data_IF_714499282694
#
_entry.id   IF_714499282694
#
_cell.length_a   1.000
_cell.length_b   1.000
_cell.length_c   1.000
_cell.angle_alpha   90.00
_cell.angle_beta   90.00
_cell.angle_gamma   90.00
#
_symmetry.space_group_name_H-M   'P 1'
#
loop_
_entity.id
_entity.type
_entity.pdbx_description
1 polymer ?
#
# COMPACT_ATOMS: atom_id res chain seq x y z
N UNK A 1 3.67 -20.20 4.06
CA UNK A 1 2.57 -19.37 4.09
C UNK A 1 1.33 -19.99 2.95
N UNK A 2 0.08 -20.05 3.10
CA UNK A 2 -0.77 -20.58 2.30
C UNK A 2 -0.85 -19.68 1.12
N UNK A 3 -1.61 -20.21 0.36
CA UNK A 3 -1.69 -19.11 -1.00
C UNK A 3 -3.32 -18.50 -0.61
N UNK A 4 -3.97 -19.54 0.44
CA UNK A 4 -5.37 -19.01 0.59
C UNK A 4 -5.19 -17.71 1.33
N UNK A 5 -4.27 -17.75 2.51
CA UNK A 5 -3.53 -16.61 3.23
C UNK A 5 -3.14 -15.84 2.40
N UNK A 6 -2.81 -15.25 1.07
CA UNK A 6 -2.01 -14.37 0.27
C UNK A 6 -3.06 -13.69 -0.25
N UNK A 7 -4.10 -14.34 -1.05
CA UNK A 7 -5.40 -13.99 -1.58
C UNK A 7 -6.40 -13.26 -0.47
N UNK A 8 -6.44 -13.71 0.08
CA UNK A 8 -6.99 -12.98 1.95
C UNK A 8 -6.43 -11.48 2.00
N UNK A 9 -5.21 -11.82 2.17
CA UNK A 9 -4.57 -10.60 2.63
C UNK A 9 -4.51 -9.66 1.54
N UNK A 10 -4.41 -9.50 -0.23
CA UNK A 10 -4.77 -9.12 -1.00
C UNK A 10 -6.01 -8.75 -1.01
N UNK A 11 -7.13 -9.56 -0.95
CA UNK A 11 -8.39 -8.53 -0.67
C UNK A 11 -8.43 -7.67 0.27
N UNK A 12 -8.22 -7.84 1.31
CA UNK A 12 -7.99 -7.28 2.37
C UNK A 12 -7.24 -6.08 2.33
N UNK A 13 -6.44 -5.91 1.09
CA UNK A 13 -5.72 -4.63 1.26
C UNK A 13 -6.07 -3.63 0.08
N UNK A 14 -6.62 -4.50 -1.55
CA UNK A 14 -7.90 -3.99 -2.20
C UNK A 14 -9.03 -3.37 -1.19
N UNK A 15 -9.49 -3.61 -0.40
CA UNK A 15 -10.53 -2.98 0.19
C UNK A 15 -9.97 -1.89 0.70
N UNK A 16 -9.10 -1.95 1.64
CA UNK A 16 -8.55 -0.62 2.10
C UNK A 16 -8.18 0.49 1.35
N UNK A 17 -7.77 0.29 0.52
CA UNK A 17 -7.24 1.34 -0.81
C UNK A 17 -8.40 1.74 -1.24
N UNK A 18 -9.68 1.09 -1.50
CA UNK A 18 -10.88 1.54 -1.96
C UNK A 18 -11.71 2.44 -0.93
N UNK A 19 -11.59 2.38 0.15
CA UNK A 19 -12.41 3.29 0.78
C UNK A 19 -11.94 3.84 1.89
N UNK A 20 -10.83 4.79 1.53
CA UNK A 20 -10.26 6.06 2.54
C UNK A 20 -10.89 7.02 3.04
N UNK A 21 -12.37 7.10 2.24
CA UNK A 21 -13.47 8.33 1.97
C UNK A 21 -12.91 9.60 1.15
N UNK A 22 -11.28 9.44 0.55
CA UNK A 22 -10.76 10.13 -0.04
C UNK A 22 -10.46 9.86 -1.63
N UNK A 23 -11.23 10.73 -2.47
CA UNK A 23 -11.50 10.26 -3.68
C UNK A 23 -9.34 10.70 -4.37
N UNK A 24 -9.37 11.69 -4.12
CA UNK A 24 -7.95 11.48 -5.14
C UNK A 24 -6.71 10.13 -4.21
N UNK A 25 -6.87 9.96 -2.95
CA UNK A 25 -5.87 8.91 -2.21
C UNK A 25 -6.44 7.62 -2.73
N UNK A 26 -7.73 7.20 -3.26
CA UNK A 26 -8.58 6.37 -3.57
C UNK A 26 -7.89 6.14 -4.98
N UNK A 27 -7.72 7.32 -5.90
CA UNK A 27 -7.20 7.19 -7.15
C UNK A 27 -5.72 6.46 -6.99
N UNK A 28 -4.75 7.50 -6.44
CA UNK A 28 -3.49 6.89 -6.16
C UNK A 28 -3.31 5.29 -5.54
N UNK A 29 -3.90 4.62 -4.90
CA UNK A 29 -4.30 4.11 -4.42
C UNK A 29 -4.12 2.73 -5.48
N UNK A 30 -5.07 2.82 -6.08
CA UNK A 30 -5.58 2.03 -7.23
C UNK A 30 -4.19 1.79 -8.45
N UNK A 31 -4.04 3.25 -8.43
CA UNK A 31 -2.69 3.05 -9.57
C UNK A 31 -1.50 2.93 -9.09
N UNK A 32 -0.89 3.03 -7.98
CA UNK A 32 0.50 2.88 -7.41
C UNK A 32 0.25 1.05 -6.75
N UNK A 33 -0.79 0.72 -5.71
CA UNK A 33 -0.95 -0.33 -5.14
C UNK A 33 -1.88 -1.62 -5.67
N UNK A 34 -2.80 -1.41 -5.93
CA UNK A 34 -4.32 -1.98 -6.45
C UNK A 34 -3.78 -2.72 -7.83
N UNK A 35 -3.11 -1.95 -8.62
CA UNK A 35 -2.80 -2.39 -10.46
C UNK A 35 -1.70 -3.19 -9.89
N UNK A 36 -0.75 -3.13 -9.47
CA UNK A 36 0.59 -4.14 -8.69
C UNK A 36 0.47 -5.29 -7.64
N UNK A 37 -0.68 -5.31 -7.01
CA UNK A 37 -0.45 -6.43 -5.86
C UNK A 37 -0.02 -7.33 -6.58
N UNK A 38 -0.51 -8.14 -7.12
CA UNK A 38 0.05 -9.21 -8.12
C UNK A 38 1.79 -8.96 -8.31
N UNK A 39 2.27 -7.92 -8.49
CA UNK A 39 3.79 -8.02 -8.18
C UNK A 39 4.91 -8.29 -6.77
N UNK A 40 3.69 -7.82 -5.88
CA UNK A 40 4.47 -7.76 -4.65
C UNK A 40 4.51 -9.31 -3.97
N UNK A 41 5.36 -9.25 -3.66
CA UNK A 41 6.25 -10.61 -2.63
C UNK A 41 5.22 -10.91 -1.52
N UNK A 42 5.08 -11.85 -0.91
CA UNK A 42 4.03 -12.26 0.37
C UNK A 42 4.54 -11.27 1.48
N UNK A 43 5.81 -10.88 1.88
CA UNK A 43 6.51 -10.18 2.73
C UNK A 43 6.45 -8.80 2.20
N UNK A 44 6.11 -8.51 1.12
CA UNK A 44 5.28 -6.65 0.86
C UNK A 44 4.28 -6.52 1.34
N UNK A 45 3.49 -7.58 0.77
CA UNK A 45 1.87 -7.60 1.18
C UNK A 45 2.02 -7.23 2.46
N UNK A 46 2.83 -8.21 3.28
CA UNK A 46 2.65 -7.59 5.17
C UNK A 46 2.91 -6.54 5.43
N UNK A 47 4.39 -5.86 4.99
CA UNK A 47 4.74 -4.63 4.89
C UNK A 47 3.92 -3.61 4.48
N UNK A 48 3.03 -4.12 3.41
CA UNK A 48 1.81 -2.79 3.23
C UNK A 48 1.10 -2.87 4.30
N UNK A 49 0.75 -3.76 4.83
CA UNK A 49 -0.89 -3.84 5.58
C UNK A 49 -0.42 -3.28 7.24
N UNK A 50 0.96 -3.63 7.64
CA UNK A 50 1.83 -3.06 8.70
C UNK A 50 1.68 -1.10 8.72
N UNK A 51 2.09 -0.92 6.82
CA UNK A 51 2.25 0.00 6.85
C UNK A 51 0.95 1.12 6.84
N UNK A 52 -0.67 0.31 6.61
CA UNK A 52 -1.56 1.04 6.55
C UNK A 52 -2.00 0.66 8.32
N UNK A 53 -1.73 0.28 9.23
CA UNK A 53 -2.13 0.24 10.71
C UNK A 53 -1.46 1.55 11.28
N UNK A 54 -0.06 1.82 10.76
CA UNK A 54 1.19 2.64 11.02
C UNK A 54 1.23 4.09 11.05
N UNK A 55 0.97 4.28 9.63
CA UNK A 55 1.17 5.52 9.17
C UNK A 55 -0.33 5.74 8.30
N UNK A 56 -1.00 7.10 8.15
CA UNK A 56 -2.39 7.62 8.45
C UNK A 56 -2.28 7.82 6.80
N UNK A 57 -3.31 7.90 6.16
CA UNK A 57 -3.55 7.81 4.76
C UNK A 57 -3.30 8.87 4.08
N UNK A 58 -3.30 10.20 4.93
CA UNK A 58 -2.98 11.32 4.82
C UNK A 58 -1.67 11.80 4.21
N UNK A 59 -0.35 11.33 4.95
CA UNK A 59 0.73 10.73 5.60
C UNK A 59 1.68 9.96 4.26
N UNK A 60 0.99 8.47 3.91
CA UNK A 60 1.06 8.06 2.92
C UNK A 60 0.42 8.33 1.25
N UNK A 61 -0.14 9.61 1.42
CA UNK A 61 -0.75 9.97 -0.36
C UNK A 61 0.80 11.10 -0.49
N UNK A 62 0.92 11.92 0.81
CA UNK A 62 1.75 12.94 0.75
C UNK A 62 3.15 12.53 0.35
N UNK A 63 3.88 11.36 0.59
CA UNK A 63 4.86 10.20 0.49
C UNK A 63 4.84 10.17 -0.80
N UNK A 64 3.90 9.20 -0.92
CA UNK A 64 3.81 8.44 -2.59
C UNK A 64 3.76 9.55 -3.70
N UNK A 65 3.55 10.84 -3.09
CA UNK A 65 3.55 12.56 -4.30
C UNK A 65 4.64 12.84 -4.16
N UNK A 66 5.72 12.39 -3.21
CA UNK A 66 7.35 12.99 -3.04
C UNK A 66 6.92 14.16 -2.23
N UNK A 67 6.00 14.57 -1.81
CA UNK A 67 5.78 15.69 -0.54
C UNK A 67 6.27 15.54 0.85
N UNK A 68 6.43 14.15 0.93
CA UNK A 68 6.81 13.94 2.54
C UNK A 68 7.81 12.86 2.41
N UNK A 69 8.55 12.56 3.41
CA UNK A 69 9.87 11.85 3.22
C UNK A 69 9.65 10.94 4.63
N UNK A 70 9.95 9.72 4.11
CA UNK A 70 9.45 8.59 5.24
C UNK A 70 10.69 8.11 5.37
N UNK A 71 11.43 7.84 6.68
CA UNK A 71 12.84 7.53 6.70
C UNK A 71 12.68 6.55 7.68
N UNK A 72 12.19 4.72 7.26
CA UNK A 72 11.29 3.97 8.06
C UNK A 72 11.85 2.34 7.27
N UNK A 73 11.61 1.17 7.83
CA UNK A 73 11.46 -0.22 7.34
C UNK A 73 10.56 0.15 5.71
N UNK A 74 9.91 1.13 5.76
CA UNK A 74 8.93 1.00 4.68
C UNK A 74 9.66 1.48 3.61
N UNK A 75 10.61 2.09 3.45
CA UNK A 75 11.09 2.86 2.24
C UNK A 75 11.42 1.94 1.02
N UNK A 76 12.01 0.99 1.21
CA UNK A 76 12.21 0.15 0.07
C UNK A 76 10.57 -0.29 -0.49
N UNK A 77 9.38 -0.75 -0.04
CA UNK A 77 8.37 -1.04 -0.29
C UNK A 77 7.44 0.59 -1.05
N UNK A 78 8.06 1.92 -0.37
CA UNK A 78 7.45 3.22 -0.94
C UNK A 78 7.74 3.16 -2.36
N UNK A 79 9.32 2.68 -2.56
CA UNK A 79 10.17 3.69 -3.47
C UNK A 79 9.26 1.98 -4.95
N UNK A 80 9.58 1.00 -4.80
CA UNK A 80 8.50 0.14 -5.65
C UNK A 80 7.64 0.22 -6.11
N UNK A 81 6.51 1.19 -5.17
CA UNK A 81 5.43 1.10 -5.29
C UNK A 81 5.24 2.39 -6.23
N UNK A 82 6.50 3.07 -6.01
CA UNK A 82 6.39 4.54 -6.70
C UNK A 82 6.81 4.36 -8.43
N UNK A 83 7.48 3.29 -8.94
CA UNK A 83 7.85 2.79 -9.90
C UNK A 83 6.67 2.79 -11.29
#
# INVERSE_FOLDING_TARGET
MSEYNIKKLKKKIIYRCSYTGIKETDLLYKKLIVNKIDTLAPNELYQLSNLFNEVSDIDIFLILTNKKNLNSKYTNLLKKLKE
#
